data_IF_345009117994
#
_entry.id   IF_345009117994
#
_cell.length_a   1.000
_cell.length_b   1.000
_cell.length_c   1.000
_cell.angle_alpha   90.00
_cell.angle_beta   90.00
_cell.angle_gamma   90.00
#
_symmetry.space_group_name_H-M   'P 1'
#
loop_
_entity.id
_entity.type
_entity.pdbx_description
1 polymer ?
2 non-polymer ?
3 water ?
#
# COMPACT_ATOMS: atom_id res chain seq x y z
N UNK A 21 -15.60 26.74 2.08
CA UNK A 21 -16.55 25.76 1.47
C UNK A 21 -16.06 25.33 0.07
N UNK A 22 -15.91 26.27 -0.86
CA UNK A 22 -15.42 25.94 -2.21
C UNK A 22 -13.94 26.17 -2.40
N UNK A 23 -13.38 27.09 -1.62
CA UNK A 23 -11.94 27.28 -1.51
C UNK A 23 -11.31 25.97 -1.03
N UNK A 24 -12.00 25.26 -0.13
CA UNK A 24 -11.52 23.95 0.31
C UNK A 24 -11.52 22.91 -0.82
N UNK A 25 -12.52 22.97 -1.69
CA UNK A 25 -12.61 22.12 -2.87
C UNK A 25 -11.57 22.54 -3.91
N UNK A 26 -11.18 23.81 -3.84
CA UNK A 26 -10.11 24.35 -4.67
C UNK A 26 -8.75 23.83 -4.19
N UNK A 27 -8.51 23.94 -2.88
CA UNK A 27 -7.31 23.41 -2.24
C UNK A 27 -7.18 21.90 -2.45
N UNK A 28 -8.28 21.15 -2.27
CA UNK A 28 -8.27 19.71 -2.52
C UNK A 28 -7.94 19.33 -3.97
N UNK A 29 -8.56 19.98 -4.94
CA UNK A 29 -8.26 19.66 -6.33
C UNK A 29 -6.79 19.92 -6.68
N UNK A 30 -6.23 20.97 -6.07
CA UNK A 30 -4.82 21.33 -6.27
C UNK A 30 -3.89 20.25 -5.71
N UNK A 31 -4.25 19.77 -4.52
CA UNK A 31 -3.51 18.70 -3.85
C UNK A 31 -3.60 17.40 -4.63
N UNK A 33 -3.71 17.27 -7.94
CA UNK A 33 -2.77 17.50 -9.02
C UNK A 33 -1.35 17.36 -8.54
N UNK A 34 -1.01 18.06 -7.46
CA UNK A 34 0.34 17.95 -6.92
C UNK A 34 0.72 16.48 -6.63
N UNK A 35 -0.22 15.68 -6.15
CA UNK A 35 -0.02 14.24 -5.94
C UNK A 35 0.12 13.44 -7.21
N UNK A 36 -0.69 13.78 -8.20
CA UNK A 36 -0.67 13.00 -9.41
C UNK A 36 0.71 13.25 -10.03
N UNK A 37 1.15 14.50 -9.94
CA UNK A 37 2.45 14.88 -10.51
C UNK A 37 3.66 14.20 -9.84
N UNK A 38 3.64 14.08 -8.52
CA UNK A 38 4.75 13.43 -7.87
C UNK A 38 4.68 11.93 -8.15
N UNK A 39 3.48 11.36 -8.13
CA UNK A 39 3.31 9.94 -8.49
C UNK A 39 3.83 9.57 -9.88
N UNK A 40 3.53 10.42 -10.86
CA UNK A 40 4.01 10.26 -12.22
C UNK A 40 5.49 10.21 -12.18
N UNK A 41 6.10 11.14 -11.45
CA UNK A 41 7.50 11.16 -11.41
C UNK A 41 8.14 9.95 -10.76
N UNK A 42 7.56 9.44 -9.66
CA UNK A 42 8.19 8.28 -9.00
C UNK A 42 8.00 7.04 -9.87
N UNK A 43 6.89 6.97 -10.59
CA UNK A 43 6.62 5.83 -11.43
C UNK A 43 7.51 5.75 -12.63
N UNK A 44 7.66 6.85 -13.37
CA UNK A 44 8.61 6.76 -14.50
C UNK A 44 10.07 6.52 -14.04
N UNK A 45 10.42 6.95 -12.82
CA UNK A 45 11.78 6.68 -12.33
C UNK A 45 11.94 5.25 -11.84
N UNK A 46 10.86 4.50 -11.65
CA UNK A 46 11.00 3.22 -10.92
C UNK A 46 10.42 2.04 -11.62
N UNK A 47 9.71 2.28 -12.72
CA UNK A 47 9.15 1.18 -13.47
C UNK A 47 9.69 1.21 -14.89
N UNK A 48 10.78 0.45 -15.15
CA UNK A 48 11.50 0.52 -16.45
C UNK A 48 10.59 0.13 -17.60
N UNK A 49 10.49 0.96 -18.63
CA UNK A 49 9.67 0.60 -19.72
C UNK A 49 8.27 1.17 -19.64
N UNK A 50 7.90 1.77 -18.52
CA UNK A 50 6.59 2.40 -18.39
C UNK A 50 6.61 3.74 -19.12
N UNK A 51 5.68 3.97 -20.03
CA UNK A 51 5.66 5.24 -20.74
C UNK A 51 5.11 6.39 -19.90
N UNK A 52 5.52 7.59 -20.26
CA UNK A 52 5.14 8.79 -19.58
C UNK A 52 3.62 8.93 -19.56
N UNK A 53 2.98 8.80 -20.70
CA UNK A 53 1.54 8.83 -20.83
C UNK A 53 0.87 7.85 -19.88
N UNK A 54 1.29 6.58 -19.86
CA UNK A 54 0.64 5.63 -18.97
C UNK A 54 0.86 5.96 -17.48
N UNK A 55 2.04 6.44 -17.12
CA UNK A 55 2.33 6.82 -15.71
C UNK A 55 1.48 8.01 -15.32
N UNK A 56 1.31 8.91 -16.29
CA UNK A 56 0.51 10.10 -16.08
C UNK A 56 -0.94 9.68 -15.76
N UNK A 57 -1.47 8.79 -16.59
CA UNK A 57 -2.89 8.37 -16.60
C UNK A 57 -3.25 7.68 -15.31
N UNK A 58 -2.35 6.81 -14.89
CA UNK A 58 -2.57 5.97 -13.73
C UNK A 58 -2.43 6.82 -12.47
N UNK A 59 -1.54 7.80 -12.52
CA UNK A 59 -1.29 8.73 -11.41
C UNK A 59 -2.49 9.61 -11.15
N UNK A 60 -3.11 10.12 -12.22
CA UNK A 60 -4.30 10.96 -12.11
C UNK A 60 -5.41 10.11 -11.54
N UNK A 61 -5.43 8.83 -11.88
CA UNK A 61 -6.55 8.02 -11.53
C UNK A 61 -6.53 7.73 -10.04
N UNK A 63 -4.77 9.51 -7.85
CA UNK A 63 -4.88 10.78 -7.14
C UNK A 63 -6.37 11.11 -6.97
N UNK A 64 -7.19 10.94 -8.02
CA UNK A 64 -8.66 11.18 -7.92
C UNK A 64 -9.39 10.22 -6.95
N UNK A 65 -8.73 9.12 -6.56
CA UNK A 65 -9.33 8.16 -5.64
C UNK A 65 -8.40 7.97 -4.47
N UNK A 66 -7.73 9.07 -4.09
CA UNK A 66 -6.68 8.95 -3.09
C UNK A 66 -7.14 8.35 -1.76
N UNK A 67 -8.40 8.61 -1.38
CA UNK A 67 -8.89 8.07 -0.12
C UNK A 67 -9.10 6.56 -0.18
N UNK A 68 -9.51 6.05 -1.34
CA UNK A 68 -9.68 4.61 -1.47
C UNK A 68 -8.34 3.91 -1.56
N UNK A 69 -7.36 4.56 -2.20
CA UNK A 69 -6.00 4.02 -2.27
C UNK A 69 -5.30 4.08 -0.91
N UNK A 70 -5.43 5.20 -0.19
CA UNK A 70 -4.88 5.31 1.17
C UNK A 70 -5.38 4.17 2.06
N UNK A 71 -6.67 3.87 1.96
CA UNK A 71 -7.24 2.76 2.76
C UNK A 71 -6.68 1.42 2.29
N UNK A 72 -6.59 1.24 0.97
CA UNK A 72 -6.01 0.02 0.40
C UNK A 72 -4.60 -0.25 0.93
N UNK A 73 -3.73 0.74 0.80
CA UNK A 73 -2.34 0.68 1.21
C UNK A 73 -2.16 0.64 2.72
N UNK A 74 -2.95 1.41 3.47
CA UNK A 74 -2.86 1.41 4.95
C UNK A 74 -3.11 0.04 5.56
N UNK A 75 -4.00 -0.78 4.99
CA UNK A 75 -4.33 -2.12 5.60
C UNK A 75 -4.91 -3.25 4.72
N UNK A 76 -6.22 -3.12 4.44
CA UNK A 76 -6.95 -4.03 3.55
C UNK A 76 -6.87 -3.63 2.08
N UNK A 77 -6.07 -4.39 1.35
CA UNK A 77 -6.07 -4.32 -0.09
C UNK A 77 -7.52 -4.24 -0.60
N UNK A 78 -8.44 -4.90 0.10
CA UNK A 78 -9.80 -5.08 -0.39
C UNK A 78 -10.61 -3.81 -0.54
N UNK A 79 -10.15 -2.71 0.02
CA UNK A 79 -10.92 -1.49 -0.10
C UNK A 79 -10.99 -0.98 -1.56
N UNK A 80 -10.08 -1.48 -2.40
CA UNK A 80 -10.07 -1.18 -3.86
C UNK A 80 -11.33 -1.67 -4.56
N UNK A 81 -11.95 -2.70 -4.00
CA UNK A 81 -13.33 -3.04 -4.32
C UNK A 81 -14.32 -1.90 -4.31
N UNK A 82 -14.05 -0.84 -3.53
CA UNK A 82 -14.94 0.33 -3.48
C UNK A 82 -14.82 1.27 -4.69
N UNK A 83 -13.81 1.05 -5.53
CA UNK A 83 -13.66 1.80 -6.77
C UNK A 83 -14.71 1.30 -7.75
N UNK A 84 -15.54 2.19 -8.28
CA UNK A 84 -16.59 1.75 -9.19
C UNK A 84 -15.95 1.32 -10.52
N UNK A 85 -16.74 0.63 -11.34
CA UNK A 85 -16.28 0.22 -12.67
C UNK A 85 -15.96 1.45 -13.57
N UNK A 86 -14.95 1.33 -14.47
CA UNK A 86 -14.53 2.46 -15.34
C UNK A 86 -15.63 3.01 -16.27
N UNK A 87 -15.68 4.34 -16.41
CA UNK A 87 -16.61 5.00 -17.34
C UNK A 87 -16.02 5.09 -18.74
N UNK B 22 10.47 -16.05 9.45
CA UNK B 22 10.13 -17.39 8.88
C UNK B 22 8.72 -17.43 8.24
N UNK B 23 7.84 -18.28 8.77
CA UNK B 23 6.41 -18.37 8.39
C UNK B 23 5.77 -17.00 8.57
N UNK B 24 6.04 -16.38 9.72
CA UNK B 24 5.75 -14.98 10.06
C UNK B 24 6.20 -13.96 8.98
N UNK B 25 7.32 -14.26 8.32
CA UNK B 25 7.86 -13.39 7.25
C UNK B 25 7.22 -13.70 5.88
N UNK B 26 6.94 -15.00 5.61
CA UNK B 26 6.19 -15.48 4.41
C UNK B 26 4.82 -14.81 4.24
N UNK B 27 4.08 -14.60 5.34
CA UNK B 27 2.80 -13.87 5.27
C UNK B 27 2.95 -12.34 5.10
N UNK B 28 4.10 -11.80 5.51
CA UNK B 28 4.49 -10.45 5.10
C UNK B 28 4.29 -10.34 3.60
N UNK B 29 4.92 -11.25 2.87
CA UNK B 29 4.99 -11.18 1.42
C UNK B 29 3.62 -11.46 0.81
N UNK B 30 2.85 -12.32 1.48
CA UNK B 30 1.52 -12.73 1.01
C UNK B 30 0.62 -11.49 0.90
N UNK B 31 0.74 -10.64 1.91
CA UNK B 31 0.06 -9.37 2.04
C UNK B 31 0.41 -8.45 0.89
N UNK B 33 1.83 -9.32 -1.85
CA UNK B 33 1.49 -9.90 -3.17
C UNK B 33 0.01 -9.76 -3.48
N UNK B 34 -0.81 -9.93 -2.45
CA UNK B 34 -2.24 -9.83 -2.60
C UNK B 34 -2.63 -8.42 -3.03
N UNK B 35 -2.10 -7.41 -2.34
CA UNK B 35 -2.35 -6.03 -2.71
C UNK B 35 -1.93 -5.74 -4.15
N UNK B 36 -0.67 -6.07 -4.49
CA UNK B 36 -0.11 -5.98 -5.87
C UNK B 36 -1.10 -6.49 -6.91
N UNK B 37 -1.69 -7.64 -6.62
CA UNK B 37 -2.56 -8.30 -7.57
C UNK B 37 -3.88 -7.57 -7.78
N UNK B 38 -4.51 -7.08 -6.71
CA UNK B 38 -5.73 -6.25 -6.85
C UNK B 38 -5.40 -4.98 -7.60
N UNK B 39 -4.30 -4.38 -7.18
CA UNK B 39 -3.78 -3.21 -7.84
C UNK B 39 -3.62 -3.39 -9.36
N UNK B 40 -3.00 -4.51 -9.77
CA UNK B 40 -2.76 -4.77 -11.18
C UNK B 40 -4.10 -4.73 -11.92
N UNK B 41 -5.12 -5.27 -11.28
CA UNK B 41 -6.42 -5.21 -11.87
C UNK B 41 -7.04 -3.87 -12.05
N UNK B 42 -6.96 -3.01 -11.04
CA UNK B 42 -7.71 -1.77 -11.16
C UNK B 42 -7.05 -0.96 -12.26
N UNK B 43 -5.73 -1.09 -12.36
CA UNK B 43 -4.92 -0.34 -13.33
C UNK B 43 -5.20 -0.80 -14.76
N UNK B 44 -5.08 -2.11 -14.98
CA UNK B 44 -5.52 -2.70 -16.23
C UNK B 44 -6.89 -2.16 -16.55
N UNK B 45 -7.82 -2.17 -15.59
CA UNK B 45 -9.20 -1.72 -15.87
C UNK B 45 -9.26 -0.25 -16.24
N UNK B 46 -8.37 0.56 -15.68
CA UNK B 46 -8.61 1.99 -15.75
C UNK B 46 -7.63 2.83 -16.55
N UNK B 47 -6.46 2.25 -16.87
CA UNK B 47 -5.49 2.96 -17.73
C UNK B 47 -5.51 2.38 -19.15
N UNK B 48 -6.20 3.07 -20.07
CA UNK B 48 -6.35 2.42 -21.37
C UNK B 48 -4.96 2.26 -22.01
N UNK B 49 -4.75 1.17 -22.74
CA UNK B 49 -3.49 0.90 -23.40
C UNK B 49 -2.38 0.29 -22.54
N UNK B 50 -2.54 0.29 -21.23
CA UNK B 50 -1.48 -0.21 -20.31
C UNK B 50 -1.35 -1.70 -20.40
N UNK B 51 -0.16 -2.23 -20.55
CA UNK B 51 -0.07 -3.68 -20.66
C UNK B 51 -0.24 -4.30 -19.28
N UNK B 52 -0.58 -5.59 -19.26
CA UNK B 52 -0.64 -6.30 -18.00
C UNK B 52 0.72 -6.29 -17.27
N UNK B 53 1.78 -6.51 -18.03
CA UNK B 53 3.10 -6.61 -17.48
C UNK B 53 3.50 -5.29 -16.81
N UNK B 54 3.24 -4.18 -17.49
CA UNK B 54 3.58 -2.92 -16.92
C UNK B 54 2.73 -2.67 -15.70
N UNK B 55 1.45 -3.04 -15.77
CA UNK B 55 0.53 -2.88 -14.61
C UNK B 55 1.05 -3.65 -13.39
N UNK B 56 1.43 -4.92 -13.59
CA UNK B 56 2.11 -5.77 -12.59
C UNK B 56 3.34 -5.09 -12.00
N UNK B 57 4.31 -4.73 -12.84
CA UNK B 57 5.52 -4.04 -12.39
C UNK B 57 5.24 -2.81 -11.53
N UNK B 58 4.26 -2.01 -11.90
CA UNK B 58 3.94 -0.80 -11.20
C UNK B 58 3.31 -1.13 -9.85
N UNK B 59 2.37 -2.09 -9.87
CA UNK B 59 1.68 -2.52 -8.66
C UNK B 59 2.64 -3.11 -7.68
N UNK B 60 3.56 -3.96 -8.16
CA UNK B 60 4.52 -4.59 -7.26
C UNK B 60 5.39 -3.51 -6.67
N UNK B 61 5.82 -2.57 -7.50
CA UNK B 61 6.64 -1.48 -6.97
C UNK B 61 5.97 -0.68 -5.84
N UNK B 63 3.22 -1.69 -4.04
CA UNK B 63 2.78 -2.58 -2.94
C UNK B 63 3.97 -2.90 -2.04
N UNK B 64 5.11 -3.08 -2.68
CA UNK B 64 6.40 -3.31 -2.07
C UNK B 64 6.78 -2.12 -1.17
N UNK B 65 6.21 -0.95 -1.51
CA UNK B 65 6.54 0.29 -0.82
C UNK B 65 5.32 0.84 -0.10
N UNK B 66 4.48 -0.04 0.41
CA UNK B 66 3.12 0.36 0.74
C UNK B 66 3.01 1.43 1.79
N UNK B 67 3.87 1.41 2.82
CA UNK B 67 3.66 2.39 3.89
C UNK B 67 4.00 3.79 3.44
N UNK B 68 5.03 3.90 2.60
CA UNK B 68 5.33 5.20 2.05
C UNK B 68 4.16 5.66 1.19
N UNK B 69 3.65 4.81 0.30
CA UNK B 69 2.48 5.22 -0.52
C UNK B 69 1.25 5.55 0.32
N UNK B 70 0.98 4.72 1.33
CA UNK B 70 -0.12 4.98 2.26
C UNK B 70 0.01 6.35 2.83
N UNK B 71 1.21 6.71 3.25
CA UNK B 71 1.39 8.04 3.87
C UNK B 71 1.18 9.17 2.83
N UNK B 72 1.64 8.94 1.60
CA UNK B 72 1.46 9.87 0.53
C UNK B 72 -0.01 10.06 0.20
N UNK B 73 -0.76 8.96 0.08
CA UNK B 73 -2.15 9.03 -0.31
C UNK B 73 -2.99 9.66 0.77
N UNK B 74 -2.73 9.29 2.03
CA UNK B 74 -3.45 9.80 3.19
C UNK B 74 -3.35 11.31 3.13
N UNK B 75 -2.29 11.86 3.72
CA UNK B 75 -2.21 13.28 3.96
C UNK B 75 -1.45 14.11 2.92
N UNK B 76 -0.25 13.68 2.56
CA UNK B 76 0.59 14.53 1.74
C UNK B 76 1.57 13.79 0.86
N UNK B 77 1.71 14.37 -0.33
CA UNK B 77 2.44 13.75 -1.40
C UNK B 77 3.94 13.68 -1.09
N UNK B 78 4.43 14.65 -0.33
CA UNK B 78 5.86 14.78 -0.13
C UNK B 78 6.45 13.64 0.71
N UNK B 79 5.59 12.77 1.24
CA UNK B 79 6.05 11.51 1.86
C UNK B 79 6.68 10.55 0.81
N UNK B 80 6.45 10.82 -0.47
CA UNK B 80 7.10 10.08 -1.56
C UNK B 80 8.62 10.31 -1.58
N UNK B 81 9.06 11.46 -1.10
CA UNK B 81 10.48 11.70 -0.76
C UNK B 81 11.20 10.48 -0.21
N UNK B 82 10.53 9.75 0.69
CA UNK B 82 11.16 8.65 1.43
C UNK B 82 11.49 7.44 0.58
N UNK B 83 10.91 7.37 -0.62
CA UNK B 83 11.27 6.37 -1.61
C UNK B 83 12.75 6.49 -1.90
N UNK B 84 13.44 5.35 -1.92
CA UNK B 84 14.90 5.32 -1.96
C UNK B 84 15.45 4.92 -3.34
N UNK B 85 16.06 5.89 -4.04
CA UNK B 85 16.79 5.69 -5.33
C UNK B 85 17.29 7.02 -5.88
N UNK C 22 -10.73 -13.74 -2.98
CA UNK C 22 -12.14 -14.18 -2.81
C UNK C 22 -12.55 -14.32 -1.34
N UNK C 23 -11.70 -14.95 -0.53
CA UNK C 23 -11.98 -15.16 0.89
C UNK C 23 -12.25 -13.85 1.62
N UNK C 24 -11.22 -13.01 1.71
CA UNK C 24 -11.34 -11.78 2.48
C UNK C 24 -12.36 -10.77 1.93
N UNK C 25 -12.87 -11.05 0.73
CA UNK C 25 -13.94 -10.26 0.13
C UNK C 25 -15.28 -10.54 0.80
N UNK C 26 -15.51 -11.80 1.16
CA UNK C 26 -16.72 -12.20 1.90
C UNK C 26 -16.86 -11.38 3.18
N UNK C 27 -15.75 -11.29 3.93
CA UNK C 27 -15.65 -10.62 5.23
C UNK C 27 -15.77 -9.12 5.07
N UNK C 28 -15.31 -8.61 3.94
CA UNK C 28 -15.43 -7.19 3.60
C UNK C 28 -16.89 -6.88 3.28
N UNK C 29 -17.47 -7.64 2.35
CA UNK C 29 -18.89 -7.53 2.09
C UNK C 29 -19.70 -7.65 3.36
N UNK C 30 -19.29 -8.58 4.21
CA UNK C 30 -19.99 -8.82 5.45
C UNK C 30 -19.95 -7.63 6.38
N UNK C 31 -18.79 -7.00 6.44
CA UNK C 31 -18.58 -5.83 7.27
C UNK C 31 -19.50 -4.72 6.82
N UNK C 33 -22.50 -4.93 5.18
CA UNK C 33 -23.85 -5.17 5.67
C UNK C 33 -23.96 -4.88 7.19
N UNK C 34 -23.01 -5.34 7.99
CA UNK C 34 -23.11 -5.06 9.43
C UNK C 34 -23.12 -3.58 9.72
N UNK C 35 -22.31 -2.84 8.97
CA UNK C 35 -22.26 -1.39 9.08
C UNK C 35 -23.57 -0.74 8.59
N UNK C 36 -24.01 -1.11 7.40
CA UNK C 36 -25.24 -0.56 6.83
C UNK C 36 -26.42 -0.72 7.79
N UNK C 37 -26.48 -1.87 8.44
CA UNK C 37 -27.56 -2.18 9.34
C UNK C 37 -27.54 -1.38 10.65
N UNK C 38 -26.36 -1.25 11.24
CA UNK C 38 -26.20 -0.47 12.48
C UNK C 38 -26.59 0.99 12.21
N UNK C 39 -26.14 1.48 11.06
CA UNK C 39 -26.34 2.83 10.58
C UNK C 39 -27.82 3.07 10.37
N UNK C 40 -28.45 2.18 9.60
CA UNK C 40 -29.88 2.30 9.34
C UNK C 40 -30.60 2.55 10.65
N UNK C 41 -30.31 1.72 11.65
CA UNK C 41 -30.94 1.85 12.95
C UNK C 41 -30.73 3.26 13.57
N UNK C 42 -29.48 3.71 13.68
CA UNK C 42 -29.19 5.01 14.31
C UNK C 42 -29.84 6.16 13.55
N UNK C 43 -29.81 6.07 12.23
CA UNK C 43 -30.51 7.03 11.39
C UNK C 43 -32.01 7.08 11.64
N UNK C 44 -32.72 5.96 11.51
CA UNK C 44 -34.17 6.03 11.80
C UNK C 44 -34.43 6.60 13.21
N UNK C 45 -33.58 6.26 14.16
CA UNK C 45 -33.82 6.64 15.55
C UNK C 45 -33.38 8.05 15.90
N UNK C 46 -32.64 8.71 15.01
CA UNK C 46 -32.17 10.07 15.32
C UNK C 46 -32.63 11.17 14.34
N UNK C 47 -33.12 10.78 13.17
CA UNK C 47 -33.65 11.76 12.24
C UNK C 47 -35.15 11.57 12.16
N UNK C 48 -35.92 12.42 12.88
CA UNK C 48 -37.37 12.21 13.03
C UNK C 48 -38.08 12.31 11.69
N UNK C 49 -39.06 11.43 11.45
CA UNK C 49 -39.68 11.33 10.13
C UNK C 49 -38.83 10.78 8.98
N UNK C 50 -37.51 10.57 9.17
CA UNK C 50 -36.75 9.84 8.15
C UNK C 50 -37.41 8.47 7.92
N UNK C 51 -37.56 8.04 6.67
CA UNK C 51 -38.20 6.75 6.43
C UNK C 51 -37.19 5.60 6.52
N UNK C 52 -37.67 4.41 6.86
CA UNK C 52 -36.83 3.23 6.85
C UNK C 52 -36.15 3.03 5.49
N UNK C 53 -36.95 3.07 4.43
CA UNK C 53 -36.46 2.89 3.07
C UNK C 53 -35.33 3.86 2.80
N UNK C 54 -35.57 5.15 3.03
CA UNK C 54 -34.54 6.16 2.86
C UNK C 54 -33.30 5.98 3.76
N UNK C 55 -33.50 5.59 5.02
CA UNK C 55 -32.41 5.33 5.96
C UNK C 55 -31.56 4.18 5.45
N UNK C 56 -32.22 3.09 5.13
CA UNK C 56 -31.48 1.92 4.73
C UNK C 56 -30.79 2.18 3.38
N UNK C 57 -31.47 2.86 2.46
CA UNK C 57 -30.79 3.33 1.25
C UNK C 57 -29.51 4.14 1.53
N UNK C 58 -29.60 5.18 2.35
CA UNK C 58 -28.44 6.05 2.62
C UNK C 58 -27.28 5.29 3.23
N UNK C 59 -27.64 4.37 4.12
CA UNK C 59 -26.66 3.56 4.78
C UNK C 59 -25.94 2.61 3.82
N UNK C 60 -26.72 1.98 2.92
CA UNK C 60 -26.11 1.08 1.95
C UNK C 60 -25.16 1.93 1.14
N UNK C 61 -25.65 3.08 0.73
CA UNK C 61 -24.81 3.93 -0.03
C UNK C 61 -23.46 4.25 0.66
N UNK C 63 -22.04 2.81 3.16
CA UNK C 63 -21.30 1.62 3.54
C UNK C 63 -20.54 1.06 2.32
N UNK C 64 -21.14 1.14 1.13
CA UNK C 64 -20.44 0.83 -0.13
C UNK C 64 -19.26 1.78 -0.39
N UNK C 65 -19.26 2.93 0.26
CA UNK C 65 -18.22 3.89 0.06
C UNK C 65 -17.51 4.19 1.35
N UNK C 66 -17.32 3.17 2.17
CA UNK C 66 -16.86 3.45 3.53
C UNK C 66 -15.49 4.06 3.69
N UNK C 67 -14.56 3.72 2.81
CA UNK C 67 -13.21 4.30 2.83
C UNK C 67 -13.27 5.81 2.57
N UNK C 68 -14.09 6.23 1.62
CA UNK C 68 -14.27 7.67 1.40
C UNK C 68 -14.87 8.38 2.63
N UNK C 69 -16.00 7.86 3.13
CA UNK C 69 -16.65 8.42 4.32
C UNK C 69 -15.82 8.42 5.60
N UNK C 70 -15.10 7.33 5.85
CA UNK C 70 -14.13 7.32 6.94
C UNK C 70 -13.15 8.51 6.84
N UNK C 71 -12.70 8.85 5.64
CA UNK C 71 -11.77 9.96 5.52
C UNK C 71 -12.50 11.28 5.71
N UNK C 72 -13.73 11.39 5.20
CA UNK C 72 -14.48 12.62 5.28
C UNK C 72 -14.61 12.92 6.74
N UNK C 73 -14.97 11.90 7.50
CA UNK C 73 -15.28 12.04 8.91
C UNK C 73 -14.08 12.24 9.76
N UNK C 74 -12.92 11.71 9.35
CA UNK C 74 -11.74 11.69 10.21
C UNK C 74 -11.08 13.05 10.25
N UNK C 75 -10.96 13.72 9.10
CA UNK C 75 -10.76 15.19 9.04
C UNK C 75 -11.20 15.77 7.71
N UNK C 76 -10.47 15.41 6.66
CA UNK C 76 -10.78 15.54 5.24
C UNK C 76 -12.26 15.51 4.77
N UNK C 77 -13.07 16.54 5.09
CA UNK C 77 -14.47 16.56 4.65
C UNK C 77 -14.55 16.46 3.12
N UNK C 78 -13.54 16.99 2.47
CA UNK C 78 -13.53 17.09 1.04
C UNK C 78 -13.23 15.75 0.32
N UNK C 79 -12.82 14.71 1.04
CA UNK C 79 -12.78 13.38 0.46
C UNK C 79 -14.08 13.11 -0.28
N UNK C 80 -15.15 13.78 0.15
CA UNK C 80 -16.49 13.50 -0.35
C UNK C 80 -16.60 13.75 -1.85
N UNK C 81 -15.77 14.66 -2.35
CA UNK C 81 -15.63 14.95 -3.79
C UNK C 81 -15.26 13.75 -4.63
N UNK C 82 -14.59 12.77 -4.01
CA UNK C 82 -14.01 11.66 -4.74
C UNK C 82 -15.11 10.70 -5.16
N UNK C 83 -16.32 10.97 -4.71
CA UNK C 83 -17.45 10.14 -5.08
C UNK C 83 -17.87 10.48 -6.50
N UNK C 84 -17.92 9.45 -7.34
CA UNK C 84 -18.07 9.58 -8.80
C UNK C 84 -19.46 10.06 -9.26
N UNK C 85 -19.52 10.75 -10.41
CA UNK C 85 -20.77 11.15 -11.09
C UNK C 85 -20.70 12.49 -11.83
N UNK D 22 8.71 21.66 -2.69
CA UNK D 22 9.63 22.83 -2.58
C UNK D 22 9.59 23.38 -1.17
N UNK D 23 8.73 24.36 -0.96
CA UNK D 23 8.32 24.82 0.35
C UNK D 23 7.91 23.63 1.24
N UNK D 24 7.14 22.67 0.70
CA UNK D 24 6.69 21.49 1.46
C UNK D 24 7.79 20.47 1.68
N UNK D 25 8.80 20.46 0.81
CA UNK D 25 9.94 19.58 1.07
C UNK D 25 10.70 20.08 2.29
N UNK D 26 10.99 21.39 2.31
CA UNK D 26 11.64 22.07 3.44
C UNK D 26 11.00 21.74 4.78
N UNK D 27 9.67 21.81 4.81
CA UNK D 27 8.94 21.50 6.03
C UNK D 27 9.22 20.09 6.51
N UNK D 28 9.15 19.13 5.59
CA UNK D 28 9.32 17.73 5.94
C UNK D 28 10.74 17.44 6.42
N UNK D 29 11.71 18.04 5.74
CA UNK D 29 13.09 17.95 6.16
C UNK D 29 13.26 18.46 7.58
N UNK D 30 12.67 19.61 7.89
CA UNK D 30 12.80 20.15 9.24
C UNK D 30 12.23 19.17 10.27
N UNK D 31 11.13 18.50 9.91
CA UNK D 31 10.49 17.54 10.82
C UNK D 31 11.20 16.22 11.00
N UNK D 33 14.49 16.20 10.88
CA UNK D 33 15.57 16.59 11.78
C UNK D 33 15.12 16.75 13.23
N UNK D 34 13.94 17.36 13.43
CA UNK D 34 13.37 17.55 14.77
C UNK D 34 13.08 16.22 15.43
N UNK D 35 12.58 15.27 14.64
CA UNK D 35 12.43 13.91 15.10
C UNK D 35 13.78 13.29 15.40
N UNK D 36 14.72 13.45 14.46
CA UNK D 36 16.05 12.90 14.63
C UNK D 36 16.68 13.42 15.92
N UNK D 37 16.52 14.72 16.18
CA UNK D 37 17.17 15.28 17.35
C UNK D 37 16.60 14.68 18.66
N UNK D 38 15.29 14.84 18.87
CA UNK D 38 14.56 14.28 20.04
C UNK D 38 14.82 12.79 20.22
N UNK D 39 14.81 12.06 19.11
CA UNK D 39 15.09 10.63 19.12
C UNK D 39 16.48 10.35 19.68
N UNK D 40 17.47 11.09 19.19
CA UNK D 40 18.83 10.91 19.62
C UNK D 40 18.97 11.06 21.16
N UNK D 41 18.44 12.16 21.72
CA UNK D 41 18.51 12.36 23.17
C UNK D 41 17.84 11.19 23.91
N UNK D 42 16.66 10.76 23.48
CA UNK D 42 16.00 9.64 24.18
C UNK D 42 16.79 8.32 24.12
N UNK D 43 17.37 8.02 22.95
CA UNK D 43 18.19 6.82 22.79
C UNK D 43 19.46 6.94 23.61
N UNK D 44 20.14 8.08 23.53
CA UNK D 44 21.33 8.28 24.37
C UNK D 44 20.94 8.31 25.87
N UNK D 45 19.70 8.71 26.19
CA UNK D 45 19.27 8.78 27.59
C UNK D 45 18.77 7.45 28.14
N UNK D 46 18.40 6.54 27.26
CA UNK D 46 17.74 5.35 27.70
C UNK D 46 18.46 4.06 27.42
N UNK D 47 19.52 4.13 26.63
CA UNK D 47 20.34 2.95 26.34
C UNK D 47 21.69 3.02 27.11
N UNK D 48 21.79 2.28 28.24
CA UNK D 48 22.98 2.30 29.10
C UNK D 48 24.22 2.85 28.38
N UNK D 49 24.73 3.96 28.90
CA UNK D 49 25.94 4.66 28.40
C UNK D 49 26.37 4.34 26.98
N UNK D 50 25.44 4.42 26.02
CA UNK D 50 25.74 3.95 24.66
C UNK D 50 25.69 4.96 23.51
N UNK D 51 26.91 5.29 23.04
CA UNK D 51 27.24 5.88 21.72
C UNK D 51 26.45 7.12 21.28
N UNK D 52 27.07 8.29 21.41
CA UNK D 52 26.43 9.55 21.04
C UNK D 52 26.47 9.85 19.52
N UNK D 53 27.63 9.68 18.88
CA UNK D 53 27.71 9.89 17.42
C UNK D 53 26.77 8.92 16.71
N UNK D 54 26.66 7.72 17.29
CA UNK D 54 25.91 6.61 16.71
C UNK D 54 24.41 6.81 16.88
N UNK D 55 24.02 7.24 18.06
CA UNK D 55 22.66 7.57 18.37
C UNK D 55 22.08 8.34 17.18
N UNK D 56 22.87 9.28 16.66
CA UNK D 56 22.52 10.03 15.46
C UNK D 56 22.22 9.08 14.29
N UNK D 57 23.24 8.31 13.87
CA UNK D 57 23.15 7.44 12.69
C UNK D 57 21.82 6.66 12.61
N UNK D 58 21.46 6.01 13.72
CA UNK D 58 20.16 5.33 13.84
C UNK D 58 18.94 6.28 13.83
N UNK D 59 18.95 7.31 14.69
CA UNK D 59 17.90 8.33 14.68
C UNK D 59 17.62 8.89 13.27
N UNK D 60 18.68 9.40 12.61
CA UNK D 60 18.61 9.89 11.24
C UNK D 60 18.09 8.82 10.31
N UNK D 61 18.64 7.61 10.43
CA UNK D 61 18.21 6.53 9.57
C UNK D 61 16.70 6.30 9.68
N UNK D 63 14.33 8.34 11.24
CA UNK D 63 13.62 9.55 10.81
C UNK D 63 13.48 9.64 9.28
N UNK D 64 14.58 9.42 8.55
CA UNK D 64 14.51 9.40 7.09
C UNK D 64 13.50 8.37 6.51
N UNK D 65 13.18 7.35 7.30
CA UNK D 65 12.25 6.27 6.93
C UNK D 65 11.07 6.24 7.86
N UNK D 66 10.51 7.42 8.13
CA UNK D 66 9.47 7.55 9.16
C UNK D 66 8.19 6.81 8.87
N UNK D 67 7.71 6.89 7.63
CA UNK D 67 6.47 6.22 7.24
C UNK D 67 6.51 4.69 7.50
N UNK D 68 7.59 4.05 7.10
CA UNK D 68 7.82 2.64 7.38
C UNK D 68 7.95 2.35 8.89
N UNK D 69 8.71 3.17 9.62
CA UNK D 69 8.79 2.92 11.07
C UNK D 69 7.49 3.18 11.82
N UNK D 70 6.67 4.15 11.36
CA UNK D 70 5.36 4.41 12.03
C UNK D 70 4.50 3.18 11.85
N UNK D 71 4.47 2.68 10.61
CA UNK D 71 3.70 1.49 10.29
C UNK D 71 4.20 0.35 11.14
N UNK D 72 5.52 0.20 11.26
CA UNK D 72 6.09 -0.91 12.05
C UNK D 72 5.68 -0.83 13.50
N UNK D 73 5.72 0.38 14.07
CA UNK D 73 5.43 0.57 15.48
C UNK D 73 3.95 0.41 15.80
N UNK D 74 3.09 0.81 14.87
CA UNK D 74 1.66 0.92 15.13
C UNK D 74 1.19 -0.50 15.29
N UNK D 75 1.12 -1.24 14.20
CA UNK D 75 0.78 -2.67 14.30
C UNK D 75 1.91 -3.69 13.95
N UNK D 76 2.34 -3.76 12.68
CA UNK D 76 3.14 -4.91 12.28
C UNK D 76 4.62 -4.69 12.03
N UNK D 77 5.40 -5.50 12.72
CA UNK D 77 6.85 -5.49 12.58
C UNK D 77 7.26 -5.65 11.13
N UNK D 78 6.54 -6.49 10.39
CA UNK D 78 6.88 -6.82 9.02
C UNK D 78 6.75 -5.67 7.99
N UNK D 79 6.16 -4.55 8.39
CA UNK D 79 6.35 -3.29 7.68
C UNK D 79 7.85 -3.02 7.41
N UNK D 80 8.71 -3.41 8.35
CA UNK D 80 10.17 -3.33 8.14
C UNK D 80 10.64 -4.11 6.89
N UNK D 81 9.93 -5.15 6.46
CA UNK D 81 10.20 -5.81 5.16
C UNK D 81 10.18 -4.87 3.95
N UNK D 82 9.72 -3.66 4.15
CA UNK D 82 9.64 -2.72 3.03
C UNK D 82 10.92 -1.92 2.95
N UNK D 83 11.79 -2.03 3.98
CA UNK D 83 13.02 -1.23 3.98
C UNK D 83 13.98 -1.87 2.99
N UNK D 84 14.37 -1.14 1.96
CA UNK D 84 15.30 -1.70 0.99
C UNK D 84 16.65 -1.83 1.68
N UNK D 85 17.40 -2.82 1.31
CA UNK D 85 18.61 -3.09 2.04
C UNK D 85 19.77 -2.31 1.38
N UNK D 86 20.82 -1.97 2.16
CA UNK D 86 22.05 -1.38 1.61
C UNK D 86 22.74 -2.21 0.52
N UNK E 27 14.35 -11.94 3.99
CA UNK E 27 13.00 -11.54 4.44
C UNK E 27 12.53 -10.17 3.94
N UNK E 28 13.45 -9.34 3.40
CA UNK E 28 13.04 -8.09 2.70
C UNK E 28 12.29 -8.47 1.42
N UNK E 29 11.26 -7.71 1.03
CA UNK E 29 10.49 -8.01 -0.20
C UNK E 29 11.32 -8.01 -1.46
N UNK E 30 12.31 -7.11 -1.53
CA UNK E 30 13.19 -6.90 -2.68
C UNK E 30 13.92 -8.19 -2.99
N UNK E 31 14.44 -8.75 -1.91
CA UNK E 31 15.15 -10.01 -1.86
C UNK E 31 14.25 -11.15 -2.31
N UNK E 33 11.73 -10.94 -4.12
CA UNK E 33 11.26 -10.77 -5.50
C UNK E 33 12.37 -11.05 -6.46
N UNK E 34 13.59 -10.69 -6.08
CA UNK E 34 14.75 -10.91 -6.95
C UNK E 34 14.97 -12.42 -7.17
N UNK E 35 14.83 -13.16 -6.08
CA UNK E 35 14.97 -14.58 -6.11
C UNK E 35 13.84 -15.23 -6.95
N UNK E 36 12.59 -14.85 -6.69
CA UNK E 36 11.44 -15.37 -7.45
C UNK E 36 11.60 -15.20 -8.96
N UNK E 37 12.08 -14.03 -9.37
CA UNK E 37 12.24 -13.72 -10.78
C UNK E 37 13.35 -14.54 -11.43
N UNK E 38 14.47 -14.69 -10.70
CA UNK E 38 15.55 -15.57 -11.20
C UNK E 38 15.06 -16.99 -11.33
N UNK E 39 14.35 -17.46 -10.33
CA UNK E 39 13.75 -18.77 -10.41
C UNK E 39 12.81 -18.89 -11.63
N UNK E 40 11.91 -17.93 -11.85
CA UNK E 40 10.98 -18.00 -12.99
C UNK E 40 11.76 -18.17 -14.28
N UNK E 41 12.83 -17.39 -14.43
CA UNK E 41 13.53 -17.41 -15.67
C UNK E 41 14.21 -18.78 -15.89
N UNK E 42 14.86 -19.32 -14.85
CA UNK E 42 15.55 -20.61 -15.09
C UNK E 42 14.52 -21.71 -15.40
N UNK E 43 13.32 -21.61 -14.82
CA UNK E 43 12.36 -22.70 -14.97
C UNK E 43 11.79 -22.70 -16.39
N UNK E 44 11.29 -21.56 -16.87
CA UNK E 44 10.66 -21.60 -18.19
C UNK E 44 11.75 -21.94 -19.21
N UNK E 45 13.00 -21.55 -18.95
CA UNK E 45 14.07 -21.86 -19.89
C UNK E 45 14.44 -23.35 -19.88
N UNK E 46 14.02 -24.12 -18.87
CA UNK E 46 14.48 -25.51 -18.76
C UNK E 46 13.33 -26.53 -18.71
N UNK E 47 12.11 -26.05 -18.53
CA UNK E 47 10.97 -26.94 -18.56
C UNK E 47 10.00 -26.68 -19.76
N UNK E 48 10.15 -27.45 -20.80
CA UNK E 48 9.29 -27.14 -21.94
C UNK E 48 7.82 -27.28 -21.58
N UNK E 49 6.98 -26.37 -22.05
CA UNK E 49 5.53 -26.51 -21.85
C UNK E 49 5.08 -25.86 -20.56
N UNK E 50 6.01 -25.57 -19.66
CA UNK E 50 5.64 -24.96 -18.38
C UNK E 50 5.28 -23.50 -18.60
N UNK E 51 4.04 -23.15 -18.30
CA UNK E 51 3.58 -21.79 -18.53
C UNK E 51 4.33 -20.79 -17.62
N UNK E 52 4.54 -19.57 -18.11
CA UNK E 52 5.18 -18.55 -17.34
C UNK E 52 4.46 -18.24 -16.00
N UNK E 53 3.13 -18.16 -16.04
CA UNK E 53 2.31 -17.95 -14.84
C UNK E 53 2.51 -19.00 -13.73
N UNK E 54 2.42 -20.27 -14.10
CA UNK E 54 2.78 -21.37 -13.20
C UNK E 54 4.21 -21.31 -12.74
N UNK E 55 5.11 -20.78 -13.55
CA UNK E 55 6.52 -20.75 -13.12
C UNK E 55 6.70 -19.65 -12.10
N UNK E 56 6.02 -18.54 -12.35
CA UNK E 56 5.90 -17.47 -11.37
C UNK E 56 5.32 -17.93 -10.04
N UNK E 57 4.17 -18.62 -10.08
CA UNK E 57 3.49 -19.08 -8.88
C UNK E 57 4.44 -19.94 -8.06
N UNK E 58 5.11 -20.89 -8.74
CA UNK E 58 6.05 -21.81 -8.12
C UNK E 58 7.23 -21.11 -7.49
N UNK E 59 7.87 -20.24 -8.26
CA UNK E 59 9.01 -19.47 -7.77
C UNK E 59 8.62 -18.60 -6.58
N UNK E 60 7.45 -17.99 -6.62
CA UNK E 60 7.06 -17.16 -5.54
C UNK E 60 6.91 -18.01 -4.31
N UNK E 61 6.24 -19.16 -4.47
CA UNK E 61 6.06 -20.05 -3.35
C UNK E 61 7.41 -20.43 -2.72
N UNK E 63 10.52 -18.84 -3.24
CA UNK E 63 11.16 -17.62 -2.72
C UNK E 63 10.56 -17.24 -1.38
N UNK E 64 9.24 -17.18 -1.24
CA UNK E 64 8.64 -16.94 0.07
C UNK E 64 9.09 -17.84 1.22
N UNK E 65 9.56 -19.05 0.88
CA UNK E 65 9.92 -20.10 1.84
C UNK E 65 11.39 -20.40 1.67
N UNK E 66 12.17 -19.33 1.59
CA UNK E 66 13.53 -19.41 1.16
C UNK E 66 14.33 -20.34 2.05
N UNK E 67 14.20 -20.13 3.36
CA UNK E 67 15.05 -20.82 4.32
C UNK E 67 14.86 -22.32 4.24
N UNK E 68 13.60 -22.75 4.18
CA UNK E 68 13.26 -24.15 4.06
C UNK E 68 13.84 -24.79 2.78
N UNK E 69 13.75 -24.09 1.66
CA UNK E 69 14.29 -24.63 0.43
C UNK E 69 15.81 -24.67 0.46
N UNK E 70 16.44 -23.66 1.07
CA UNK E 70 17.90 -23.68 1.24
C UNK E 70 18.31 -24.90 2.03
N UNK E 71 17.61 -25.19 3.12
CA UNK E 71 17.87 -26.45 3.85
C UNK E 71 17.63 -27.67 2.96
N UNK E 72 16.46 -27.78 2.35
CA UNK E 72 16.12 -28.97 1.59
C UNK E 72 17.20 -29.35 0.57
N UNK E 73 17.72 -28.36 -0.17
CA UNK E 73 18.76 -28.57 -1.14
C UNK E 73 20.09 -28.84 -0.49
N UNK E 74 20.13 -28.78 0.83
CA UNK E 74 21.35 -29.04 1.58
C UNK E 74 21.36 -30.46 2.20
N UNK E 75 20.18 -31.06 2.43
CA UNK E 75 20.05 -32.44 3.00
C UNK E 75 18.66 -32.86 3.50
N UNK E 76 18.16 -32.15 4.52
CA UNK E 76 16.86 -32.40 5.19
C UNK E 76 15.62 -32.05 4.35
N UNK E 77 15.35 -32.88 3.35
CA UNK E 77 14.08 -32.82 2.66
C UNK E 77 12.87 -32.96 3.63
N UNK E 78 13.10 -33.53 4.83
CA UNK E 78 12.14 -33.50 5.96
C UNK E 78 11.51 -32.12 6.27
N UNK E 79 12.20 -31.05 5.89
CA UNK E 79 11.65 -29.72 6.05
C UNK E 79 10.47 -29.60 5.12
N UNK E 80 10.64 -30.08 3.89
CA UNK E 80 9.60 -30.03 2.85
C UNK E 80 8.34 -30.80 3.19
N UNK E 81 8.49 -31.90 3.93
CA UNK E 81 7.35 -32.62 4.49
C UNK E 81 6.52 -31.70 5.38
N UNK E 82 7.19 -30.71 5.98
CA UNK E 82 6.53 -29.64 6.71
C UNK E 82 5.58 -28.83 5.82
N UNK E 83 5.96 -28.65 4.55
CA UNK E 83 5.11 -27.95 3.59
C UNK E 83 4.21 -28.90 2.82
N UNK E 84 4.11 -30.15 3.30
CA UNK E 84 3.41 -31.23 2.58
C UNK E 84 3.44 -32.53 3.39
#
# INVERSE_FOLDING_TARGET
>A
SNAXAVETLYRSTRDLETTFVDRKLADAHDQXLELAELLTDVLIKNVPGLSEKHAEDASIYXAKNRAVFAAAFKNNATALSELSEPAESEG
>B
SNAXAVETLYRSTRDLETTFVDRKLADAHDQXLELAELLTDVLIKNVPGLSEKHAEDASIYXAKNRAVFAAAFKNNATALSELSEPAESEG
>C
SNAXAVETLYRSTRDLETTFVDRKLADAHDQXLELAELLTDVLIKNVPGLSEKHAEDASIYXAKNRAVFAAAFKNNATALSELSEPAESEG
>D
SNAXAVETLYRSTRDLETTFVDRKLADAHDQXLELAELLTDVLIKNVPGLSEKHAEDASIYXAKNRAVFAAAFKNNATALSELSEPAESEG
>E
SNAXAVETLYRSTRDLETTFVDRKLADAHDQXLELAELLTDVLIKNVPGLSEKHAEDASIYXAKNRAVFAAAFKNNATALSELSEPAESEG
#
